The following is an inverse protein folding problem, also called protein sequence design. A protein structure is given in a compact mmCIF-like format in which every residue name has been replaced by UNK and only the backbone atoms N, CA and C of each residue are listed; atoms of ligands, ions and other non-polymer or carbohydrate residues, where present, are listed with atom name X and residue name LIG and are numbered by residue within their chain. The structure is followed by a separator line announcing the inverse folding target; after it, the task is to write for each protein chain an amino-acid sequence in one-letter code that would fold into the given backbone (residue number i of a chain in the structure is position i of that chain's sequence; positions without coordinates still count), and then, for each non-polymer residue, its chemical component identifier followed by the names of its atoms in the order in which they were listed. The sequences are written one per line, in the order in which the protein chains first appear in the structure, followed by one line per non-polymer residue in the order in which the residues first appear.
data_IF_938602753987
#
_entry.id   IF_938602753987
#
_cell.length_a   1.000
_cell.length_b   1.000
_cell.length_c   1.000
_cell.angle_alpha   90.00
_cell.angle_beta   90.00
_cell.angle_gamma   90.00
#
_symmetry.space_group_name_H-M   'P 1'
#
loop_
_entity.id
_entity.type
_entity.pdbx_description
1 polymer ?
#
# COMPACT_ATOMS: atom_id res chain seq x y z
N UNK A 1 1.03 29.89 -17.27
CA UNK A 1 1.44 29.19 -16.77
C UNK A 1 0.46 27.68 -16.55
N UNK A 2 0.56 26.30 -17.02
CA UNK A 2 -0.77 25.80 -17.02
C UNK A 2 -1.33 25.47 -15.33
N UNK A 3 -2.22 25.59 -14.91
CA UNK A 3 -2.16 25.73 -13.26
C UNK A 3 -2.30 24.38 -12.51
N UNK A 4 -1.24 23.98 -12.20
CA UNK A 4 -1.00 22.59 -11.32
C UNK A 4 -2.55 21.75 -10.92
N UNK A 5 -2.72 20.95 -11.51
CA UNK A 5 -4.07 20.38 -11.09
C UNK A 5 -4.27 19.69 -9.63
N UNK A 6 -5.98 20.39 -8.94
CA UNK A 6 -5.96 20.35 -7.83
C UNK A 6 -5.31 18.70 -7.34
N UNK A 7 -4.84 18.95 -6.14
CA UNK A 7 -4.03 17.59 -5.71
C UNK A 7 -4.71 17.08 -5.24
N UNK A 8 -5.34 15.53 -5.20
CA UNK A 8 -6.08 14.52 -4.38
C UNK A 8 -5.92 14.29 -3.20
N UNK A 9 -6.22 13.92 -2.25
CA UNK A 9 -5.46 13.13 -1.52
C UNK A 9 -5.04 12.07 -1.23
N UNK A 10 -6.09 10.93 -2.56
CA UNK A 10 -5.08 9.72 -3.13
C UNK A 10 -3.56 10.10 -3.38
N UNK A 11 -3.49 11.38 -4.27
CA UNK A 11 -2.06 11.98 -5.04
C UNK A 11 -1.01 11.90 -3.58
N UNK A 12 -1.56 12.71 -2.44
CA UNK A 12 -0.99 13.05 -1.61
C UNK A 12 -0.46 11.80 -0.75
N UNK A 13 -1.23 10.92 -0.83
CA UNK A 13 -0.94 9.76 0.51
C UNK A 13 0.18 8.96 -0.88
N UNK A 14 0.32 8.85 -2.34
CA UNK A 14 1.09 8.32 -2.77
C UNK A 14 2.02 8.85 -2.81
N UNK A 15 2.48 10.17 -2.92
CA UNK A 15 3.75 11.10 -2.72
C UNK A 15 3.99 10.80 -1.44
N UNK A 16 3.22 10.76 0.00
CA UNK A 16 4.05 10.72 1.18
C UNK A 16 4.64 9.14 1.60
N UNK A 17 4.07 8.38 0.93
CA UNK A 17 4.25 6.53 0.71
C UNK A 17 5.69 6.25 0.34
N UNK A 18 5.89 7.37 -1.26
CA UNK A 18 6.90 7.68 -1.86
C UNK A 18 8.20 8.20 -1.11
N UNK A 19 7.83 9.11 -0.68
CA UNK A 19 8.79 9.99 -0.17
C UNK A 19 9.33 9.29 1.53
N UNK A 20 8.83 8.25 2.05
CA UNK A 20 8.90 7.89 3.20
C UNK A 20 9.39 6.78 3.58
N UNK A 21 9.36 6.09 2.25
CA UNK A 21 9.94 4.75 1.80
C UNK A 21 11.52 5.24 1.07
N UNK A 22 11.76 5.76 0.15
CA UNK A 22 13.08 6.95 0.02
C UNK A 22 13.47 7.30 1.37
N UNK A 23 12.94 7.78 2.06
CA UNK A 23 13.70 8.31 3.13
C UNK A 23 14.70 7.23 4.31
N UNK A 24 13.45 5.97 3.86
CA UNK A 24 13.87 4.78 4.72
C UNK A 24 15.21 4.07 3.82
N UNK A 25 15.33 4.07 2.88
CA UNK A 25 16.47 3.49 1.92
C UNK A 25 17.78 4.02 2.08
N UNK A 26 17.45 6.05 2.29
CA UNK A 26 18.04 7.18 2.04
C UNK A 26 19.64 7.08 3.76
N UNK A 27 18.45 6.58 4.66
CA UNK A 27 18.85 6.71 5.89
C UNK A 27 19.29 4.88 5.96
N UNK A 28 19.32 4.50 5.10
CA UNK A 28 19.80 2.74 5.27
C UNK A 28 18.80 2.13 6.61
N UNK A 29 17.98 2.13 6.93
CA UNK A 29 16.55 1.97 7.58
C UNK A 29 15.85 0.96 7.23
N UNK A 30 15.39 -0.62 7.98
CA UNK A 30 14.32 -1.24 7.53
C UNK A 30 13.39 -0.72 7.68
N UNK A 31 11.88 -0.69 6.56
CA UNK A 31 10.73 0.18 6.56
C UNK A 31 9.71 -0.66 7.86
N UNK A 32 10.15 -2.04 8.46
CA UNK A 32 9.52 -2.97 9.26
C UNK A 32 9.93 -2.36 10.62
N UNK A 33 10.40 -1.58 10.74
CA UNK A 33 10.94 -1.15 12.30
C UNK A 33 10.75 0.71 12.55
N UNK A 34 10.90 1.16 13.69
CA UNK A 34 10.48 2.14 14.14
C UNK A 34 11.25 3.20 13.33
N UNK A 35 11.12 4.36 12.45
CA UNK A 35 9.84 5.16 13.22
C UNK A 35 9.16 4.96 11.74
N UNK A 36 9.54 4.24 10.47
CA UNK A 36 8.58 3.87 9.60
C UNK A 36 8.08 3.39 9.09
N UNK A 37 7.74 2.00 9.95
CA UNK A 37 6.47 1.43 10.08
C UNK A 37 5.45 1.79 10.79
N UNK A 38 5.65 2.38 11.88
CA UNK A 38 3.98 3.01 12.42
C UNK A 38 3.88 4.55 11.18
N UNK A 39 4.23 5.46 10.54
CA UNK A 39 4.22 6.29 9.55
C UNK A 39 3.84 5.58 8.49
N UNK A 40 4.22 4.82 8.06
CA UNK A 40 3.15 3.82 7.13
C UNK A 40 2.28 3.30 7.43
N UNK A 41 1.77 2.82 8.57
CA UNK A 41 0.80 2.39 8.94
C UNK A 41 -0.14 3.45 8.84
N UNK A 42 0.61 4.71 9.87
CA UNK A 42 -0.91 5.51 9.60
C UNK A 42 -1.70 6.05 8.12
N UNK A 43 -0.99 6.14 7.42
CA UNK A 43 -0.71 6.27 5.93
C UNK A 43 -1.64 5.12 5.58
N UNK A 44 -1.90 3.73 5.69
CA UNK A 44 -2.12 2.60 5.41
C UNK A 44 -4.20 3.13 5.85
N UNK A 45 -4.15 3.52 7.22
CA UNK A 45 -5.32 3.56 8.27
C UNK A 45 -5.75 4.77 7.01
N UNK A 46 -5.11 6.02 7.10
CA UNK A 46 -6.24 6.98 6.16
C UNK A 46 -6.58 6.05 4.22
N UNK A 47 -5.63 5.32 4.03
CA UNK A 47 -5.93 4.99 2.53
C UNK A 47 -7.28 4.43 2.54
N UNK A 48 -7.70 3.34 3.94
CA UNK A 48 -8.17 2.65 3.85
C UNK A 48 -9.95 3.09 4.24
N UNK A 49 -9.92 3.77 5.48
CA UNK A 49 -11.13 4.94 5.85
C UNK A 49 -11.41 5.74 4.96
N UNK A 50 -10.55 6.53 3.81
CA UNK A 50 -11.15 6.85 2.75
C UNK A 50 -11.49 6.36 1.65
N UNK A 51 -11.42 4.74 2.00
CA UNK A 51 -11.89 4.02 0.67
C UNK A 51 -11.01 3.96 -0.56
N UNK A 52 -9.67 4.50 -0.89
CA UNK A 52 -8.65 4.51 -1.73
C UNK A 52 -7.74 3.47 -2.13
N UNK A 53 -8.88 2.14 -1.50
CA UNK A 53 -7.77 0.90 -1.82
C UNK A 53 -8.63 0.06 -2.77
N UNK A 54 -9.86 0.43 -3.04
CA UNK A 54 -10.43 -0.19 -4.18
C UNK A 54 -9.87 -0.08 -5.64
N UNK A 55 -10.67 -0.79 -6.20
CA UNK A 55 -10.05 -0.75 -7.70
C UNK A 55 -10.66 0.34 -8.30
N UNK A 56 -11.73 1.35 -8.37
CA UNK A 56 -11.81 2.40 -9.21
C UNK A 56 -11.56 3.58 -8.61
N UNK A 57 -10.51 3.64 -7.70
CA UNK A 57 -10.04 4.94 -7.08
C UNK A 57 -8.85 5.41 -7.61
N UNK A 58 -8.37 6.74 -7.91
CA UNK A 58 -7.21 7.27 -8.78
C UNK A 58 -6.34 8.04 -8.36
N UNK A 59 -5.44 8.33 -7.80
CA UNK A 59 -5.14 6.80 -8.15
C UNK A 59 -5.26 5.43 -6.75
N UNK A 60 -5.22 4.14 -7.50
CA UNK A 60 -5.03 3.28 -6.63
C UNK A 60 -3.95 2.85 -5.58
N UNK A 61 -4.53 2.83 -4.32
CA UNK A 61 -3.91 2.49 -3.51
C UNK A 61 -3.72 1.30 -2.73
N UNK A 62 -4.32 0.02 -3.58
CA UNK A 62 -4.51 -1.32 -3.30
C UNK A 62 -2.63 -1.92 -3.32
N UNK A 63 -2.47 -2.88 -2.97
CA UNK A 63 -0.97 -3.41 -3.45
C UNK A 63 -0.74 -3.47 -4.64
N UNK A 64 -1.79 -3.86 -5.85
CA UNK A 64 -1.79 -3.76 -7.05
C UNK A 64 -1.71 -2.67 -7.87
N UNK A 65 -2.37 -1.60 -7.41
CA UNK A 65 -2.40 -0.21 -7.78
C UNK A 65 -1.04 0.36 -7.27
N UNK A 66 -0.50 0.30 -5.94
CA UNK A 66 1.06 0.64 -5.69
C UNK A 66 1.97 0.10 -6.79
N UNK A 67 2.14 -1.35 -6.22
CA UNK A 67 2.93 -1.78 -7.09
C UNK A 67 2.93 -1.03 -8.33
N UNK A 68 2.43 -0.73 -9.40
CA UNK A 68 2.23 -0.27 -10.93
C UNK A 68 2.80 1.48 -10.50
N UNK A 69 2.07 2.22 -9.67
CA UNK A 69 2.39 3.15 -9.80
C UNK A 69 4.19 3.49 -9.05
N UNK A 70 4.42 2.99 -7.49
CA UNK A 70 5.38 2.88 -7.47
C UNK A 70 6.94 2.32 -8.16
N UNK A 71 6.43 1.61 -8.70
CA UNK A 71 7.26 0.76 -9.79
C UNK A 71 7.33 1.62 -11.46
N UNK A 72 6.17 2.29 -11.85
CA UNK A 72 6.92 2.85 -13.04
C UNK A 72 7.59 4.40 -11.94
N UNK A 73 7.39 4.96 -11.27
CA UNK A 73 8.03 6.17 -10.83
C UNK A 73 9.45 6.04 -10.33
N UNK A 74 9.94 4.45 -9.49
CA UNK A 74 11.26 4.03 -9.95
C UNK A 74 11.96 3.19 -10.97
N UNK A 75 10.88 3.83 -12.27
CA UNK A 75 11.45 3.01 -13.45
C UNK A 75 11.82 1.33 -13.49
N UNK A 76 11.09 0.57 -12.62
CA UNK A 76 11.31 -0.55 -12.54
C UNK A 76 10.91 -1.29 -13.38
N UNK A 77 9.66 -0.97 -14.08
CA UNK A 77 9.00 -1.40 -15.40
C UNK A 77 9.84 -1.23 -16.47
N UNK A 78 10.39 0.22 -16.94
CA UNK A 78 11.26 -0.17 -17.88
C UNK A 78 13.02 -0.83 -17.71
N UNK A 79 12.78 -1.32 -16.35
CA UNK A 79 14.59 -1.58 -16.28
C UNK A 79 14.19 -3.25 -16.51
N UNK A 80 12.64 -3.87 -16.21
CA UNK A 80 12.64 -5.05 -16.31
C UNK A 80 12.42 -5.39 -17.53
N UNK A 81 11.89 -4.48 -18.48
CA UNK A 81 11.62 -4.96 -19.74
C UNK A 81 13.11 -4.49 -20.89
N UNK A 82 13.59 -3.97 -20.40
CA UNK A 82 15.23 -4.19 -21.08
C UNK A 82 15.69 -4.59 -20.69
N UNK A 83 16.34 -5.04 -19.33
CA UNK A 83 16.68 -6.36 -19.00
C UNK A 83 16.08 -7.84 -19.39
N UNK A 84 14.56 -8.22 -20.06
CA UNK A 84 14.39 -9.10 -20.60
C UNK A 84 15.15 -9.41 -22.24
N UNK A 85 14.32 -7.88 -23.09
CA UNK A 85 14.96 -7.62 -24.13
C UNK A 85 16.39 -8.03 -24.74
N UNK A 86 17.50 -7.40 -23.65
CA UNK A 86 19.09 -7.56 -23.77
C UNK A 86 19.82 -8.26 -22.85
N UNK A 87 18.90 -9.17 -22.33
CA UNK A 87 19.41 -10.92 -22.26
C UNK A 87 20.60 -10.43 -20.82
N UNK A 88 20.41 -9.41 -20.62
CA UNK A 88 21.35 -8.04 -19.45
C UNK A 88 20.80 -8.42 -17.81
N UNK A 89 21.66 -8.62 -17.11
CA UNK A 89 20.97 -8.09 -15.37
C UNK A 89 20.50 -6.60 -15.45
N UNK A 90 19.73 -6.68 -14.67
CA UNK A 90 19.38 -5.41 -13.82
C UNK A 90 20.59 -4.73 -13.08
N UNK A 91 20.79 -3.57 -13.02
CA UNK A 91 21.37 -2.85 -12.39
C UNK A 91 21.23 -2.99 -10.37
N UNK A 92 22.62 -3.02 -9.99
CA UNK A 92 22.20 -2.78 -8.23
C UNK A 92 20.86 -1.82 -8.01
N UNK A 93 21.07 -0.83 -8.87
CA UNK A 93 19.80 0.12 -7.45
C UNK A 93 18.71 -0.47 -7.94
N UNK A 94 18.80 -0.70 -9.67
CA UNK A 94 17.15 -1.40 -9.35
C UNK A 94 16.87 -2.25 -8.54
N UNK A 95 18.10 -3.19 -8.72
CA UNK A 95 17.34 -4.83 -7.76
C UNK A 95 17.51 -3.79 -6.40
N UNK A 96 17.95 -3.01 -5.67
CA UNK A 96 17.46 -2.38 -4.45
C UNK A 96 16.47 -2.04 -4.16
N UNK A 97 16.47 -1.18 -5.35
CA UNK A 97 14.30 -0.81 -5.14
C UNK A 97 13.06 -1.89 -5.07
N UNK A 98 13.64 -2.47 -6.07
CA UNK A 98 12.99 -3.86 -6.59
C UNK A 98 12.30 -4.58 -4.78
N UNK A 99 13.64 -4.83 -4.10
CA UNK A 99 13.74 -5.07 -2.94
C UNK A 99 13.13 -4.48 -1.50
N UNK A 100 12.92 -3.22 -1.89
CA UNK A 100 12.62 -1.90 -1.14
C UNK A 100 10.91 -1.84 -1.25
N UNK A 101 10.71 -2.07 -3.16
CA UNK A 101 8.90 -2.23 -3.27
C UNK A 101 8.58 -3.50 -2.79
N UNK A 102 8.97 -4.74 -2.71
CA UNK A 102 8.80 -5.93 -2.08
C UNK A 102 8.39 -5.86 -0.45
N UNK A 103 9.56 -5.60 0.14
CA UNK A 103 9.50 -5.22 1.55
C UNK A 103 7.79 -4.19 2.19
N UNK A 104 7.88 -2.94 1.26
CA UNK A 104 6.87 -2.48 1.41
C UNK A 104 5.23 -3.27 0.79
N UNK A 105 5.47 -3.57 -0.01
CA UNK A 105 4.14 -4.53 -0.77
C UNK A 105 3.74 -5.75 0.58
N UNK A 106 4.76 -6.48 0.83
CA UNK A 106 4.49 -6.97 1.85
C UNK A 106 3.84 -6.80 3.28
N UNK A 107 3.93 -5.74 3.71
CA UNK A 107 3.66 -5.01 5.04
C UNK A 107 1.93 -4.35 4.43
N UNK A 108 1.82 -3.99 3.19
CA UNK A 108 0.76 -3.35 3.03
C UNK A 108 -0.50 -4.30 3.24
N UNK A 109 -0.11 -5.44 1.92
CA UNK A 109 -0.75 -6.72 1.68
C UNK A 109 -0.96 -7.21 3.58
N UNK A 110 0.18 -7.49 4.00
CA UNK A 110 -0.48 -8.14 5.68
C UNK A 110 -1.25 -7.26 6.26
N UNK A 111 -1.21 -5.55 6.26
CA UNK A 111 -2.34 -4.82 6.85
C UNK A 111 -3.25 -4.81 6.49
N UNK A 112 -3.56 -5.11 4.97
CA UNK A 112 -5.15 -5.00 4.60
C UNK A 112 -5.72 -6.34 4.45
N UNK A 113 -5.09 -7.39 4.81
CA UNK A 113 -5.34 -8.67 5.10
C UNK A 113 -6.02 -8.71 6.77
N UNK A 114 -5.40 -8.13 7.99
CA UNK A 114 -5.31 -8.10 9.19
C UNK A 114 -6.84 -7.03 9.17
N UNK A 115 -6.46 -6.63 8.39
CA UNK A 115 -7.91 -5.29 8.17
C UNK A 115 -8.73 -6.19 8.43
N UNK A 116 -8.86 -6.33 6.68
CA UNK A 116 -10.37 -6.87 6.52
C UNK A 116 -11.37 -8.12 7.28
N UNK A 117 -10.22 -8.68 8.23
CA UNK A 117 -10.71 -9.80 9.53
C UNK A 117 -10.91 -8.93 10.86
N UNK A 118 -10.62 -7.80 10.70
CA UNK A 118 -10.62 -6.98 12.23
C UNK A 118 -12.32 -7.60 13.09
N UNK A 119 -13.13 -7.23 11.82
CA UNK A 119 -14.81 -7.28 12.44
C UNK A 119 -14.91 -8.76 12.85
N UNK A 120 -14.38 -9.99 12.43
CA UNK A 120 -14.30 -11.08 12.96
C UNK A 120 -13.86 -11.56 14.32
N UNK A 121 -13.16 -10.59 14.95
CA UNK A 121 -12.52 -11.02 16.07
C UNK A 121 -13.17 -10.06 17.21
N UNK A 122 -13.92 -8.95 16.92
CA UNK A 122 -14.28 -7.55 17.90
C UNK A 122 -15.68 -7.33 17.44
N UNK A 123 -16.74 -8.01 16.33
CA UNK A 123 -18.24 -7.71 16.32
C UNK A 123 -18.51 -8.99 17.50
N UNK A 124 -19.66 -8.73 18.15
CA UNK A 124 -20.09 -9.43 19.09
C UNK A 124 -20.65 -10.87 18.64
N UNK A 125 -20.32 -11.93 18.74
CA UNK A 125 -21.52 -12.90 17.95
C UNK A 125 -22.85 -13.20 18.02
N UNK A 126 -23.18 -12.45 16.22
CA UNK A 126 -24.31 -12.19 16.55
C UNK A 126 -25.35 -13.58 17.02
N UNK A 127 -25.84 -13.82 18.11
CA UNK A 127 -26.33 -14.77 18.59
C UNK A 127 -28.25 -14.56 17.48
N UNK A 128 -28.54 -15.69 16.90
CA UNK A 128 -29.80 -15.37 16.75
C UNK A 128 -30.95 -15.69 17.77
N UNK A 129 -31.25 -14.29 17.66
CA UNK A 129 -32.90 -14.49 18.50
C UNK A 129 -33.80 -15.01 18.36
N UNK A 130 -33.63 -16.28 18.72
CA UNK A 130 -34.78 -17.49 19.11
C UNK A 130 -35.93 -16.19 19.44
N UNK A 131 -36.91 -16.24 18.33
CA UNK A 131 -38.60 -15.21 18.96
C UNK A 131 -38.76 -16.21 20.09
N UNK A 132 -38.73 -15.78 21.38
CA UNK A 132 -39.69 -16.01 22.20
C UNK A 132 -40.89 -15.44 22.04
N UNK A 133 -41.56 -16.08 21.05
CA UNK A 133 -43.29 -15.56 21.46
C UNK A 133 -44.28 -17.50 20.53
N UNK A 134 -45.18 -17.56 21.73
CA UNK A 134 -46.06 -18.69 22.12
C UNK A 134 -45.55 -19.79 23.42
N UNK A 135 -45.91 -19.76 24.13
CA UNK A 135 -47.97 -20.18 24.54
C UNK A 135 -47.89 -19.22 25.72
N UNK A 136 -49.29 -18.95 26.16
CA UNK A 136 -50.22 -19.17 26.91
C UNK A 136 -50.64 -20.27 26.96
#
# INVERSE_FOLDING_TARGET
MPAKPPQTLASDLLNRLDALIQDAEQQTKPLELEPYRSQLFELFVIAEASGLMRDDSDPDLSPEGLSRELGSRWGLTTAAQASQQQLNKMSPEHLSKMRLLWSFLRMWMEWQYAWSRFAEFHDPPTEPRIAANAMD
#
